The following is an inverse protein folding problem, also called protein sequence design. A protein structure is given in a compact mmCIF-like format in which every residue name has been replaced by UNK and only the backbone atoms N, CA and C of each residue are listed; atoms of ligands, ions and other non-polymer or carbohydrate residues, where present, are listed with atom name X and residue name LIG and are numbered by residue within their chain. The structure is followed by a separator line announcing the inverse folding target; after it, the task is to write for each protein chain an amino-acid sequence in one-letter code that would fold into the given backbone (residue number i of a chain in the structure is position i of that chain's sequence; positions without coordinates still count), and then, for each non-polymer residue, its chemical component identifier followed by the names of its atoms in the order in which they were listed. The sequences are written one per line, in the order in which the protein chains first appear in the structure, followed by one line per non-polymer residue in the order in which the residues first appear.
data_IF_244388821389
#
_entry.id   IF_244388821389
#
_cell.length_a   1.000
_cell.length_b   1.000
_cell.length_c   1.000
_cell.angle_alpha   90.00
_cell.angle_beta   90.00
_cell.angle_gamma   90.00
#
_symmetry.space_group_name_H-M   'P 1'
#
loop_
_entity.id
_entity.type
_entity.pdbx_description
1 polymer ?
#
# COMPACT_ATOMS: atom_id res chain seq x y z
N UNK A 1 -22.24 -12.34 20.20
CA UNK A 1 -23.05 -11.43 20.41
C UNK A 1 -23.62 -10.58 20.16
N UNK A 2 -22.84 -9.01 19.55
CA UNK A 2 -22.96 -8.30 18.80
C UNK A 2 -23.52 -9.07 17.18
N UNK A 3 -22.58 -9.50 16.68
CA UNK A 3 -23.43 -10.19 15.43
C UNK A 3 -24.07 -10.66 15.00
N UNK A 4 -24.78 -11.18 16.36
CA UNK A 4 -25.82 -12.05 16.44
C UNK A 4 -27.21 -11.41 16.70
N UNK A 5 -27.29 -10.16 17.61
CA UNK A 5 -27.44 -9.28 17.59
C UNK A 5 -28.09 -8.09 16.52
N UNK A 6 -27.01 -7.79 15.34
CA UNK A 6 -27.29 -7.15 14.37
C UNK A 6 -27.66 -8.18 13.43
N UNK A 7 -27.40 -9.08 13.00
CA UNK A 7 -28.34 -10.55 12.35
C UNK A 7 -29.74 -10.32 13.18
N UNK A 8 -30.40 -10.23 13.98
CA UNK A 8 -31.60 -10.18 14.39
C UNK A 8 -32.05 -8.28 14.20
N UNK A 9 -31.84 -7.49 14.06
CA UNK A 9 -31.97 -6.34 13.91
C UNK A 9 -31.99 -6.53 12.40
N UNK A 10 -31.35 -6.64 11.69
CA UNK A 10 -31.18 -6.56 10.03
C UNK A 10 -32.55 -7.31 9.28
N UNK A 11 -32.56 -8.90 10.32
CA UNK A 11 -33.71 -9.31 9.47
C UNK A 11 -34.72 -9.52 9.91
N UNK A 12 -35.60 -8.23 9.73
CA UNK A 12 -36.62 -7.79 10.25
C UNK A 12 -38.07 -8.34 10.16
N UNK A 13 -37.41 -9.48 9.29
CA UNK A 13 -38.82 -10.33 8.93
C UNK A 13 -38.77 -12.16 8.89
N UNK A 14 -37.76 -11.94 8.93
CA UNK A 14 -37.57 -13.98 9.86
C UNK A 14 -38.25 -14.57 10.99
N UNK A 15 -39.07 -15.06 11.10
CA UNK A 15 -39.99 -15.25 12.30
C UNK A 15 -39.85 -16.43 12.75
N UNK A 16 -38.06 -16.99 12.78
CA UNK A 16 -37.33 -18.03 13.68
C UNK A 16 -36.12 -17.82 13.54
N UNK A 17 -35.10 -17.84 13.77
CA UNK A 17 -33.66 -17.46 13.87
C UNK A 17 -33.40 -19.39 14.39
N UNK A 18 -33.08 -19.91 13.31
CA UNK A 18 -32.92 -21.46 13.56
C UNK A 18 -32.01 -21.95 15.10
N UNK A 19 -32.19 -22.17 16.14
CA UNK A 19 -31.81 -22.79 17.44
C UNK A 19 -30.78 -23.88 16.82
N UNK A 20 -30.76 -24.44 15.72
CA UNK A 20 -29.74 -25.24 15.02
C UNK A 20 -28.63 -24.72 14.89
N UNK A 21 -28.56 -23.33 14.13
CA UNK A 21 -27.73 -22.21 13.80
C UNK A 21 -27.24 -22.03 14.80
N UNK A 22 -27.62 -21.39 15.75
CA UNK A 22 -27.32 -21.22 17.03
C UNK A 22 -26.33 -22.12 17.44
N UNK A 23 -26.73 -23.25 17.60
CA UNK A 23 -26.33 -24.51 18.35
C UNK A 23 -25.03 -24.94 17.94
N UNK A 24 -25.05 -25.14 16.34
CA UNK A 24 -24.18 -25.08 15.64
C UNK A 24 -22.66 -23.90 15.81
N UNK A 25 -22.94 -22.85 15.73
CA UNK A 25 -21.76 -22.19 15.76
C UNK A 25 -21.31 -22.16 17.13
N UNK A 26 -22.06 -22.32 18.21
CA UNK A 26 -21.70 -22.44 20.10
C UNK A 26 -20.99 -23.75 19.63
N UNK A 27 -21.27 -25.12 19.07
CA UNK A 27 -20.37 -25.96 19.04
C UNK A 27 -18.90 -26.07 18.24
N UNK A 28 -18.73 -25.61 17.36
CA UNK A 28 -17.91 -24.78 16.72
C UNK A 28 -16.69 -24.15 17.50
N UNK A 29 -17.38 -23.06 18.19
CA UNK A 29 -16.87 -22.52 18.61
C UNK A 29 -15.96 -22.73 20.20
N UNK A 30 -16.90 -23.79 20.73
CA UNK A 30 -16.11 -24.55 22.07
C UNK A 30 -14.95 -25.56 21.49
N UNK A 31 -15.44 -26.35 20.44
CA UNK A 31 -14.22 -27.32 19.77
C UNK A 31 -13.16 -26.76 19.34
N UNK A 32 -13.08 -25.24 18.97
CA UNK A 32 -11.82 -23.89 18.64
C UNK A 32 -11.41 -24.10 19.66
N UNK A 33 -11.73 -23.26 20.83
CA UNK A 33 -11.86 -22.63 21.79
C UNK A 33 -10.69 -24.00 23.02
N UNK A 34 -11.77 -25.48 23.15
CA UNK A 34 -10.61 -26.37 23.48
C UNK A 34 -9.40 -27.15 22.64
N UNK A 35 -9.30 -26.98 21.66
CA UNK A 35 -8.06 -27.11 20.77
C UNK A 35 -7.21 -26.04 20.86
N UNK A 36 -7.37 -24.61 20.98
CA UNK A 36 -6.55 -23.56 21.24
C UNK A 36 -6.30 -23.59 22.70
N UNK A 37 -6.91 -23.98 23.55
CA UNK A 37 -6.28 -24.58 24.95
C UNK A 37 -5.67 -25.21 25.10
N UNK A 38 -5.66 -26.53 23.99
CA UNK A 38 -5.00 -27.68 24.54
C UNK A 38 -3.43 -27.16 23.84
N UNK A 39 -3.54 -26.36 23.07
CA UNK A 39 -2.41 -26.26 22.26
C UNK A 39 -1.32 -25.34 22.97
N UNK A 40 -1.77 -24.74 24.43
CA UNK A 40 -1.23 -24.06 25.13
C UNK A 40 -1.15 -22.70 24.65
N UNK A 41 -2.20 -22.03 24.01
CA UNK A 41 -2.61 -20.70 23.52
C UNK A 41 -1.98 -20.66 21.93
N UNK A 42 -0.95 -21.57 21.38
CA UNK A 42 -0.42 -21.57 20.11
C UNK A 42 -1.13 -22.06 19.45
N UNK A 43 -2.20 -21.08 18.38
CA UNK A 43 -2.89 -21.89 16.84
C UNK A 43 -2.13 -21.85 16.23
N UNK A 44 -2.34 -22.42 15.25
CA UNK A 44 -1.74 -22.21 13.69
C UNK A 44 -1.36 -21.17 12.99
N UNK A 45 -1.71 -20.02 13.70
CA UNK A 45 -0.84 -18.58 12.95
C UNK A 45 0.41 -18.45 13.84
N UNK A 46 0.09 -19.12 14.69
CA UNK A 46 1.30 -18.68 15.64
C UNK A 46 2.70 -19.25 15.37
N UNK A 47 3.28 -18.87 14.12
CA UNK A 47 4.51 -19.26 13.55
C UNK A 47 5.73 -18.08 13.90
N UNK A 48 7.35 -18.49 14.20
CA UNK A 48 7.98 -17.79 14.18
C UNK A 48 8.89 -17.68 13.19
N UNK A 49 8.29 -15.94 12.58
CA UNK A 49 9.22 -15.60 11.52
C UNK A 49 10.40 -14.61 11.44
N UNK A 50 11.68 -14.53 11.10
CA UNK A 50 12.49 -14.16 11.28
C UNK A 50 12.27 -12.47 10.32
N UNK A 51 11.34 -12.66 9.33
CA UNK A 51 10.90 -11.70 8.70
C UNK A 51 9.17 -11.86 8.11
N UNK A 52 8.49 -10.94 8.94
CA UNK A 52 6.94 -11.29 8.22
C UNK A 52 6.94 -11.18 6.89
N UNK A 53 6.35 -12.01 6.01
CA UNK A 53 6.00 -11.73 4.78
C UNK A 53 4.80 -10.65 4.34
N UNK A 54 4.59 -11.12 3.34
CA UNK A 54 3.58 -9.84 2.67
C UNK A 54 2.17 -10.70 2.94
N UNK A 55 1.17 -10.63 3.88
CA UNK A 55 -0.20 -10.55 3.85
C UNK A 55 -0.93 -10.50 2.68
N UNK A 56 -1.27 -12.05 2.20
CA UNK A 56 -1.99 -11.80 1.02
C UNK A 56 -3.63 -11.95 1.16
N UNK A 57 -3.83 -12.72 2.20
CA UNK A 57 -4.83 -12.84 3.00
C UNK A 57 -5.90 -11.34 3.04
N UNK A 58 -6.87 -11.36 1.95
CA UNK A 58 -7.78 -10.12 2.13
C UNK A 58 -8.89 -10.13 3.07
N UNK A 59 -9.15 -10.96 3.68
CA UNK A 59 -10.31 -11.27 4.32
C UNK A 59 -10.30 -12.09 5.93
N UNK A 60 -9.21 -12.91 5.80
CA UNK A 60 -8.87 -14.00 6.86
C UNK A 60 -7.89 -13.36 7.62
N UNK A 61 -7.51 -13.59 8.93
CA UNK A 61 -6.40 -13.51 9.89
C UNK A 61 -5.97 -15.55 10.02
N UNK A 62 -4.37 -14.63 9.14
CA UNK A 62 -3.38 -15.54 9.20
C UNK A 62 -1.89 -15.31 9.69
N UNK A 63 -1.27 -16.25 9.85
CA UNK A 63 0.49 -16.22 10.75
C UNK A 63 1.22 -14.48 9.82
N UNK A 64 1.21 -14.42 8.98
CA UNK A 64 1.53 -13.07 8.64
C UNK A 64 0.85 -11.62 9.27
N UNK A 65 -0.33 -11.90 9.13
CA UNK A 65 -1.37 -10.91 9.69
C UNK A 65 -1.31 -11.26 11.85
N UNK A 66 -1.25 -11.66 12.04
CA UNK A 66 -0.68 -12.58 13.48
C UNK A 66 0.82 -12.08 14.17
N UNK A 67 1.26 -12.07 13.19
CA UNK A 67 3.19 -11.47 13.54
C UNK A 67 2.68 -9.81 13.42
N UNK A 68 2.36 -9.46 12.73
CA UNK A 68 2.34 -8.07 12.38
C UNK A 68 1.27 -7.67 13.92
N UNK A 69 0.31 -8.12 14.72
CA UNK A 69 -0.02 -7.61 15.74
C UNK A 69 1.10 -8.07 16.68
N UNK A 70 1.92 -8.41 16.95
CA UNK A 70 2.72 -8.43 17.71
C UNK A 70 3.98 -7.15 17.83
N UNK A 71 4.05 -7.17 16.39
CA UNK A 71 4.86 -5.63 16.17
C UNK A 71 4.12 -4.80 16.56
N UNK A 72 2.76 -4.18 15.81
CA UNK A 72 2.24 -3.18 16.32
C UNK A 72 0.95 -3.78 17.04
N UNK A 73 0.86 -4.02 17.78
CA UNK A 73 0.03 -4.26 19.28
C UNK A 73 -1.34 -3.28 19.42
N UNK A 74 -1.41 -1.92 18.68
CA UNK A 74 -2.15 -0.84 18.59
C UNK A 74 -3.44 -1.10 17.23
N UNK A 75 -3.11 -1.91 16.66
CA UNK A 75 -3.25 -2.18 14.92
C UNK A 75 -3.52 -3.77 14.57
N UNK A 76 -4.14 -4.40 13.94
CA UNK A 76 -4.25 -5.52 13.56
C UNK A 76 -5.33 -6.26 14.37
N UNK A 77 -6.47 -6.06 14.57
CA UNK A 77 -7.45 -6.11 15.50
C UNK A 77 -7.92 -7.29 15.38
N UNK A 78 -8.42 -7.71 14.18
CA UNK A 78 -8.95 -8.75 13.85
C UNK A 78 -8.56 -9.71 14.15
N UNK A 79 -9.60 -10.63 15.06
CA UNK A 79 -8.85 -11.83 15.74
C UNK A 79 -9.07 -13.27 14.61
N UNK A 80 -10.22 -13.21 13.68
CA UNK A 80 -10.30 -14.38 12.51
C UNK A 80 -10.55 -13.85 11.46
N UNK A 81 -11.53 -12.88 11.01
CA UNK A 81 -11.64 -11.59 10.01
C UNK A 81 -11.03 -10.41 10.23
N UNK A 82 -11.05 -10.08 9.06
CA UNK A 82 -9.82 -8.76 8.89
C UNK A 82 -11.13 -7.08 8.28
N UNK A 83 -12.40 -7.71 9.17
CA UNK A 83 -13.81 -7.02 9.07
C UNK A 83 -13.61 -5.53 9.47
N UNK A 84 -13.44 -6.02 11.18
CA UNK A 84 -12.92 -5.13 11.95
C UNK A 84 -12.14 -3.80 11.70
N UNK A 85 -11.15 -4.54 11.12
CA UNK A 85 -9.45 -3.59 10.79
C UNK A 85 -10.08 -2.65 9.39
N UNK A 86 -11.03 -3.45 8.59
CA UNK A 86 -11.56 -3.07 7.35
C UNK A 86 -12.61 -1.67 7.66
N UNK A 87 -13.11 -1.84 8.93
CA UNK A 87 -13.89 -0.78 8.79
C UNK A 87 -13.23 0.59 10.06
N UNK A 88 -12.85 0.05 10.94
CA UNK A 88 -11.96 1.04 11.83
C UNK A 88 -10.66 1.67 11.28
N UNK A 89 -10.35 0.77 10.32
CA UNK A 89 -8.81 1.46 9.46
C UNK A 89 -7.62 1.08 10.67
N UNK A 90 -7.45 0.09 11.16
CA UNK A 90 -6.50 -0.52 11.84
C UNK A 90 -5.89 -1.30 11.23
N UNK A 91 -5.88 -1.71 9.81
CA UNK A 91 -5.33 -2.79 9.01
C UNK A 91 -3.13 -2.43 8.81
N UNK A 92 -3.05 -1.57 9.36
CA UNK A 92 -1.95 -0.74 8.94
C UNK A 92 -1.71 0.34 10.05
N UNK A 93 -0.15 -0.06 10.11
CA UNK A 93 0.40 1.31 10.95
C UNK A 93 1.70 1.90 10.34
N UNK A 94 1.77 2.95 9.79
CA UNK A 94 2.97 4.18 10.26
C UNK A 94 3.56 4.31 11.49
N UNK A 95 3.25 4.16 12.43
CA UNK A 95 3.72 4.78 13.78
C UNK A 95 5.51 4.23 13.41
N UNK A 96 6.31 5.22 13.93
CA UNK A 96 7.66 4.77 13.98
C UNK A 96 8.42 4.60 12.30
N UNK A 97 7.47 4.53 11.59
CA UNK A 97 8.55 4.42 10.10
C UNK A 97 9.29 5.94 9.72
N UNK A 98 10.36 5.40 9.09
CA UNK A 98 10.74 6.20 8.22
C UNK A 98 10.77 6.82 6.94
N UNK A 99 9.73 7.37 6.79
CA UNK A 99 10.00 8.02 5.19
C UNK A 99 10.59 8.98 4.05
N UNK A 100 10.88 8.19 2.94
CA UNK A 100 11.77 9.39 1.95
C UNK A 100 10.79 9.75 1.19
N UNK A 101 10.18 11.07 0.85
CA UNK A 101 9.16 11.25 -0.08
C UNK A 101 9.96 12.14 -1.77
N UNK A 102 9.68 11.61 -2.46
CA UNK A 102 9.91 12.80 -3.77
C UNK A 102 8.76 14.07 -3.72
N UNK A 103 8.94 14.40 -4.61
CA UNK A 103 7.72 15.29 -4.87
C UNK A 103 7.03 15.89 -4.12
N UNK A 104 8.06 16.12 -2.84
CA UNK A 104 7.63 16.76 -1.70
C UNK A 104 6.97 18.13 -1.13
N UNK A 105 7.53 18.85 -2.14
CA UNK A 105 7.43 20.31 -2.48
C UNK A 105 5.99 20.87 -3.61
N UNK A 106 5.42 19.63 -3.57
CA UNK A 106 4.06 19.62 -4.76
C UNK A 106 2.56 19.72 -4.28
N UNK A 107 2.02 19.76 -4.46
CA UNK A 107 0.21 19.64 -3.90
C UNK A 107 0.18 18.40 -3.12
N UNK A 108 0.35 17.33 -3.54
CA UNK A 108 -0.23 16.24 -3.07
C UNK A 108 1.09 15.44 -1.53
N UNK A 109 2.24 15.90 -2.27
CA UNK A 109 3.44 15.90 -1.54
C UNK A 109 3.48 16.25 0.06
N UNK A 110 2.51 18.17 -0.05
CA UNK A 110 2.56 18.61 0.83
C UNK A 110 1.19 17.69 1.87
N UNK A 111 0.47 17.63 0.99
CA UNK A 111 -0.89 17.32 1.71
C UNK A 111 -0.50 15.65 1.98
N UNK A 112 0.31 15.00 1.60
CA UNK A 112 0.57 13.53 1.98
C UNK A 112 1.92 13.54 3.82
N UNK A 113 2.79 14.69 3.41
CA UNK A 113 3.62 14.67 4.18
C UNK A 113 2.35 14.78 5.81
N UNK A 114 1.77 16.11 5.50
CA UNK A 114 0.39 16.26 7.08
C UNK A 114 -0.54 15.23 7.44
N UNK A 115 -1.02 14.25 6.19
CA UNK A 115 -0.95 12.75 6.76
C UNK A 115 -0.16 11.90 7.50
N UNK A 116 0.95 11.65 7.34
CA UNK A 116 1.86 11.15 7.98
C UNK A 116 2.56 11.56 8.81
N UNK A 117 2.56 12.41 9.39
CA UNK A 117 3.16 12.98 10.81
C UNK A 117 1.59 12.95 11.37
N UNK A 118 0.26 13.25 11.04
CA UNK A 118 -0.97 13.11 12.03
C UNK A 118 -0.37 11.36 12.28
N UNK A 119 0.22 10.46 11.46
CA UNK A 119 -0.02 8.81 11.16
C UNK A 119 1.17 8.94 12.63
N UNK A 120 1.97 9.68 12.69
CA UNK A 120 3.63 9.08 13.91
C UNK A 120 4.40 8.48 13.41
N UNK A 121 4.93 9.04 12.15
CA UNK A 121 5.84 8.66 11.57
C UNK A 121 7.38 9.09 12.34
N UNK A 122 7.93 8.56 12.03
CA UNK A 122 9.32 9.10 13.12
C UNK A 122 9.97 9.73 12.15
N UNK A 123 9.91 9.98 11.16
CA UNK A 123 10.44 11.16 10.17
C UNK A 123 10.64 11.11 8.68
N UNK A 124 10.42 12.32 7.95
CA UNK A 124 10.11 12.45 6.32
C UNK A 124 11.01 13.18 5.85
N UNK A 125 12.02 12.22 5.08
CA UNK A 125 13.02 13.39 4.01
C UNK A 125 12.20 13.51 2.56
N UNK A 126 12.65 14.40 2.39
CA UNK A 126 12.36 15.11 0.51
C UNK A 126 13.62 15.30 0.03
N UNK A 127 13.57 14.41 -1.21
CA UNK A 127 14.16 14.36 -2.15
C UNK A 127 13.78 15.16 -3.06
N UNK A 128 14.39 15.92 -4.03
CA UNK A 128 13.88 17.10 -4.97
C UNK A 128 14.96 16.74 -6.20
N UNK A 129 14.11 17.05 -6.97
CA UNK A 129 15.03 17.43 -8.33
C UNK A 129 15.56 18.37 -8.53
N UNK A 130 16.98 18.20 -8.93
CA UNK A 130 17.69 19.29 -9.21
C UNK A 130 18.15 19.78 -8.04
N UNK A 131 18.65 19.01 -6.89
CA UNK A 131 19.42 19.28 -5.84
C UNK A 131 19.57 18.06 -5.46
N UNK A 132 19.06 16.95 -5.43
CA UNK A 132 19.19 15.68 -4.50
C UNK A 132 19.27 14.61 -5.73
N UNK A 133 18.61 14.69 -6.58
CA UNK A 133 19.23 14.08 -8.40
C UNK A 133 18.71 14.76 -9.11
N UNK A 134 19.34 14.79 -10.41
CA UNK A 134 19.70 15.16 -11.67
C UNK A 134 18.75 14.01 -12.89
N UNK A 135 19.23 14.26 -14.22
CA UNK A 135 18.57 13.60 -15.05
C UNK A 135 20.21 12.16 -14.88
N UNK A 136 19.57 11.15 -15.04
CA UNK A 136 20.75 10.28 -14.58
C UNK A 136 22.41 10.54 -13.39
N UNK A 137 22.12 11.49 -12.93
CA UNK A 137 22.72 11.37 -11.84
C UNK A 137 21.72 11.08 -10.61
N UNK A 138 22.18 9.80 -9.52
CA UNK A 138 21.73 10.03 -8.28
C UNK A 138 22.55 9.54 -7.31
N UNK A 139 23.80 10.17 -7.23
CA UNK A 139 25.13 10.05 -6.93
C UNK A 139 24.85 10.23 -5.13
N UNK A 140 23.73 11.20 -4.89
CA UNK A 140 23.78 12.00 -3.39
C UNK A 140 22.18 11.66 -2.78
N UNK A 141 21.52 10.47 -4.29
CA UNK A 141 20.40 9.77 -3.15
C UNK A 141 20.56 8.92 -2.08
N UNK A 142 21.69 8.09 -2.25
CA UNK A 142 21.92 6.66 -1.25
C UNK A 142 21.76 7.35 0.32
N UNK A 143 22.62 8.25 1.10
CA UNK A 143 22.62 8.59 2.38
C UNK A 143 21.00 8.49 2.88
N UNK A 144 20.39 9.94 1.96
CA UNK A 144 18.76 9.84 2.48
C UNK A 144 17.88 8.61 2.36
N UNK A 145 18.44 7.48 1.36
CA UNK A 145 17.57 6.20 1.93
C UNK A 145 18.17 5.32 2.63
N UNK A 146 19.01 5.31 3.81
CA UNK A 146 19.54 4.86 4.43
C UNK A 146 18.52 4.95 5.62
N UNK A 147 18.70 3.42 6.25
CA UNK A 147 17.18 3.16 7.42
C UNK A 147 15.91 3.68 6.86
N UNK A 148 15.25 4.49 5.81
CA UNK A 148 13.86 4.18 5.25
C UNK A 148 13.07 2.99 4.96
N UNK A 149 12.04 2.83 5.78
CA UNK A 149 11.42 1.72 5.52
C UNK A 149 10.40 2.06 4.49
N UNK A 150 9.83 3.16 4.03
CA UNK A 150 8.99 3.43 3.03
C UNK A 150 9.52 4.52 2.06
N UNK A 151 9.66 4.33 0.85
CA UNK A 151 9.98 5.27 -0.15
C UNK A 151 8.20 5.54 -1.00
N UNK A 152 8.17 7.21 -1.02
CA UNK A 152 7.23 7.73 -2.04
C UNK A 152 7.72 8.54 -2.99
N UNK A 153 7.04 7.94 -4.16
CA UNK A 153 7.33 8.50 -5.29
C UNK A 153 6.30 9.32 -5.54
N UNK A 154 6.06 10.16 -5.45
CA UNK A 154 5.14 11.69 -5.84
C UNK A 154 5.60 12.85 -6.85
N UNK A 155 6.56 12.63 -7.53
CA UNK A 155 7.36 13.53 -8.08
C UNK A 155 6.46 13.16 -9.59
N UNK A 156 6.61 14.02 -10.91
CA UNK A 156 5.88 14.09 -11.75
C UNK A 156 5.45 14.74 -12.63
N UNK A 157 5.56 15.50 -13.99
CA UNK A 157 5.56 16.06 -14.70
C UNK A 157 4.80 15.53 -15.91
N UNK A 158 4.24 16.81 -16.85
CA UNK A 158 3.47 16.33 -17.95
C UNK A 158 4.08 16.94 -19.07
N UNK A 159 5.33 17.35 -19.08
CA UNK A 159 6.12 18.37 -20.03
C UNK A 159 7.15 17.53 -20.92
N UNK A 160 7.91 17.34 -21.64
CA UNK A 160 8.50 16.86 -22.43
C UNK A 160 9.32 16.32 -21.76
N UNK A 161 9.71 15.95 -20.49
CA UNK A 161 10.50 15.15 -19.19
C UNK A 161 9.88 13.97 -18.87
N UNK A 162 8.43 14.14 -19.28
CA UNK A 162 6.88 12.90 -18.54
C UNK A 162 7.98 11.29 -18.59
N UNK A 163 8.61 11.17 -19.53
CA UNK A 163 9.43 10.16 -19.84
C UNK A 163 10.54 9.48 -18.00
N UNK A 164 11.27 10.72 -18.41
CA UNK A 164 12.19 10.45 -17.17
C UNK A 164 11.91 10.33 -15.88
N UNK A 165 10.65 11.71 -16.04
CA UNK A 165 10.90 11.76 -14.36
C UNK A 165 9.19 11.13 -14.34
N UNK A 166 8.31 10.71 -14.99
CA UNK A 166 7.04 10.00 -14.54
C UNK A 166 7.63 8.30 -14.28
N UNK A 167 8.65 8.07 -14.87
CA UNK A 167 8.75 6.06 -15.27
C UNK A 167 10.37 5.84 -15.21
N UNK A 168 11.22 6.49 -15.29
CA UNK A 168 12.76 6.19 -15.62
C UNK A 168 13.39 6.94 -14.00
N UNK A 169 13.38 7.69 -14.07
CA UNK A 169 13.34 8.27 -12.08
C UNK A 169 13.01 7.38 -11.15
N UNK A 170 12.05 7.07 -11.52
CA UNK A 170 11.19 6.30 -10.40
C UNK A 170 11.48 5.01 -10.33
N UNK A 171 11.48 4.23 -11.27
CA UNK A 171 12.28 3.07 -11.46
C UNK A 171 13.60 3.05 -10.80
N UNK A 172 14.62 4.40 -11.35
CA UNK A 172 15.71 4.55 -10.70
C UNK A 172 16.00 4.32 -9.12
N UNK A 173 15.34 5.00 -8.56
CA UNK A 173 15.22 5.44 -7.06
C UNK A 173 14.65 4.19 -6.81
N UNK A 174 13.61 3.30 -6.84
CA UNK A 174 13.20 1.78 -6.27
C UNK A 174 14.47 1.47 -6.28
N UNK A 175 15.33 0.74 -7.84
CA UNK A 175 16.74 0.02 -7.19
C UNK A 175 17.40 0.32 -6.52
N UNK A 176 17.76 1.80 -6.26
CA UNK A 176 18.14 2.05 -5.15
C UNK A 176 18.27 1.97 -3.85
N UNK A 177 17.09 2.57 -3.60
CA UNK A 177 16.09 1.74 -2.12
C UNK A 177 16.52 0.82 -1.92
N UNK A 178 16.00 -0.50 -2.88
CA UNK A 178 16.15 -1.73 -2.56
C UNK A 178 17.59 -2.20 -2.58
N UNK A 179 18.50 -1.93 -3.57
CA UNK A 179 19.87 -1.93 -2.93
C UNK A 179 20.40 -1.96 -1.08
N UNK A 180 19.99 -0.59 -0.63
CA UNK A 180 20.11 -0.62 0.64
C UNK A 180 19.58 -1.24 1.59
N UNK A 181 18.08 -1.34 1.44
CA UNK A 181 17.87 -2.57 1.57
C UNK A 181 18.09 -3.87 2.15
N UNK A 182 18.43 -4.56 0.97
CA UNK A 182 19.58 -5.82 0.71
C UNK A 182 20.48 -5.50 1.70
N UNK A 183 21.58 -4.31 1.71
CA UNK A 183 22.64 -4.76 2.80
C UNK A 183 22.04 -4.61 4.19
N UNK A 184 20.79 -3.80 4.22
CA UNK A 184 20.42 -3.96 6.02
C UNK A 184 19.32 -4.96 6.38
N UNK A 185 19.34 -6.07 5.66
CA UNK A 185 18.17 -6.65 5.35
C UNK A 185 18.04 -7.74 6.89
N UNK A 186 19.34 -7.33 8.04
CA UNK A 186 18.74 -7.83 9.51
C UNK A 186 18.06 -6.88 10.35
N UNK A 187 18.04 -6.05 9.87
CA UNK A 187 17.62 -4.90 10.58
C UNK A 187 16.17 -4.85 11.05
N UNK A 188 15.34 -5.04 9.87
CA UNK A 188 14.06 -4.85 10.38
C UNK A 188 13.14 -6.15 10.04
N UNK A 189 12.39 -6.81 11.16
CA UNK A 189 11.23 -7.18 11.10
C UNK A 189 9.83 -7.58 10.04
N UNK A 190 10.01 -6.48 9.15
CA UNK A 190 9.27 -5.99 8.07
C UNK A 190 9.75 -6.08 6.95
N UNK A 191 8.49 -6.25 5.70
CA UNK A 191 8.81 -6.32 4.18
C UNK A 191 9.13 -4.53 3.97
N UNK A 192 10.39 -4.01 3.15
CA UNK A 192 10.63 -2.55 3.25
C UNK A 192 9.21 -2.28 1.96
N UNK A 193 8.85 -0.61 2.13
CA UNK A 193 7.78 -0.55 1.33
C UNK A 193 8.10 0.47 0.11
N UNK A 194 7.23 0.32 -1.08
CA UNK A 194 7.45 1.48 -1.81
C UNK A 194 6.20 1.75 -2.16
N UNK A 195 5.67 3.20 -1.99
CA UNK A 195 4.72 3.81 -2.73
C UNK A 195 4.57 4.58 -3.72
N UNK A 196 3.88 4.19 -5.25
CA UNK A 196 4.02 4.84 -6.23
C UNK A 196 2.79 5.91 -6.41
N UNK A 197 2.76 7.09 -6.77
CA UNK A 197 1.77 7.97 -7.06
C UNK A 197 1.64 7.66 -8.93
N UNK A 198 0.75 7.04 -9.29
CA UNK A 198 0.13 6.96 -10.56
C UNK A 198 -1.03 7.09 -11.22
N UNK A 199 -1.72 7.41 -11.75
CA UNK A 199 -2.86 8.08 -12.42
C UNK A 199 -4.16 7.31 -13.01
N UNK A 200 -5.35 7.89 -12.92
CA UNK A 200 -6.40 6.97 -13.48
C UNK A 200 -5.60 7.02 -15.36
N UNK A 201 -5.43 7.90 -15.57
CA UNK A 201 -4.54 8.08 -17.62
C UNK A 201 -3.90 6.93 -17.78
N UNK A 202 -3.66 5.85 -16.62
CA UNK A 202 -2.28 5.14 -16.60
C UNK A 202 -3.49 3.70 -17.88
N UNK A 203 -4.61 3.70 -17.54
CA UNK A 203 -5.13 2.56 -18.42
C UNK A 203 -6.79 3.05 -18.96
N UNK A 204 -7.07 4.28 -19.34
CA UNK A 204 -7.83 4.90 -19.58
C UNK A 204 -7.52 5.28 -21.37
N UNK A 205 -7.94 5.32 -22.19
CA UNK A 205 -7.08 5.83 -23.52
C UNK A 205 -7.02 7.82 -23.46
N UNK A 206 -5.61 8.04 -23.56
CA UNK A 206 -5.34 8.97 -23.92
C UNK A 206 -6.58 10.35 -24.66
N UNK A 207 -7.27 10.81 -23.74
CA UNK A 207 -8.19 11.98 -24.46
C UNK A 207 -7.09 13.32 -23.92
N UNK A 208 -7.12 14.26 -25.28
CA UNK A 208 -6.80 15.62 -24.76
C UNK A 208 -5.26 15.93 -26.06
N UNK A 209 -4.75 17.08 -25.42
CA UNK A 209 -3.66 17.26 -26.88
C UNK A 209 -2.27 16.53 -26.51
N UNK A 210 -1.43 17.10 -27.09
CA UNK A 210 0.52 16.09 -27.30
C UNK A 210 0.89 16.09 -25.41
N UNK A 211 0.90 17.08 -24.74
CA UNK A 211 1.22 17.23 -23.88
C UNK A 211 0.67 15.67 -23.28
N UNK A 212 -0.79 15.54 -22.91
CA UNK A 212 -1.47 14.39 -22.52
C UNK A 212 -1.04 12.92 -22.80
N UNK A 213 -0.92 13.14 -23.93
CA UNK A 213 -0.60 11.81 -24.53
C UNK A 213 0.92 11.22 -24.43
N UNK A 214 1.67 12.08 -24.01
CA UNK A 214 2.84 12.05 -23.35
C UNK A 214 2.86 11.42 -21.96
N UNK A 215 2.43 12.36 -21.11
CA UNK A 215 1.83 11.84 -19.65
C UNK A 215 1.47 10.53 -19.41
N UNK A 216 0.46 10.31 -20.68
CA UNK A 216 -0.55 9.05 -20.31
C UNK A 216 0.94 7.83 -20.65
N UNK A 217 1.60 8.18 -21.71
CA UNK A 217 2.50 7.01 -22.14
C UNK A 217 3.59 7.17 -21.22
N UNK A 218 4.49 8.12 -20.52
CA UNK A 218 5.23 7.76 -19.40
C UNK A 218 4.45 6.76 -18.39
N UNK A 219 3.05 6.86 -17.73
CA UNK A 219 2.83 6.49 -17.01
C UNK A 219 2.83 5.17 -16.90
N UNK A 220 2.22 4.72 -18.46
CA UNK A 220 1.72 3.36 -18.65
C UNK A 220 3.32 2.61 -18.99
N UNK A 221 3.99 3.45 -19.43
CA UNK A 221 5.42 2.46 -19.30
C UNK A 221 5.90 2.10 -17.59
N UNK A 222 5.35 2.70 -17.01
CA UNK A 222 5.81 2.29 -15.66
C UNK A 222 4.92 1.37 -14.72
N UNK A 223 4.13 1.01 -15.87
CA UNK A 223 2.78 -0.60 -15.38
C UNK A 223 3.49 -1.99 -15.15
N UNK A 224 4.37 -2.16 -16.59
CA UNK A 224 4.51 -4.00 -16.06
C UNK A 224 5.54 -3.89 -14.92
N UNK A 225 6.55 -2.66 -14.30
CA UNK A 225 7.38 -2.66 -12.95
C UNK A 225 6.72 -2.53 -12.44
N UNK A 226 5.38 -1.86 -12.18
CA UNK A 226 4.60 -1.76 -10.66
C UNK A 226 3.77 -2.99 -10.57
N UNK A 227 3.38 -3.64 -11.50
CA UNK A 227 2.76 -4.75 -11.64
C UNK A 227 3.91 -6.05 -10.83
N UNK A 228 5.45 -5.56 -11.71
CA UNK A 228 6.04 -6.74 -10.80
C UNK A 228 6.53 -6.65 -9.45
N UNK A 229 6.41 -5.06 -8.78
CA UNK A 229 6.07 -5.16 -7.51
C UNK A 229 5.26 -5.71 -6.67
N UNK A 230 3.90 -5.37 -7.66
CA UNK A 230 2.57 -5.87 -6.82
C UNK A 230 2.92 -7.10 -6.12
N UNK A 231 2.96 -8.07 -7.10
CA UNK A 231 3.28 -9.35 -7.37
C UNK A 231 4.49 -9.51 -6.37
N UNK A 232 5.11 -8.88 -6.19
CA UNK A 232 6.70 -9.31 -5.20
C UNK A 232 5.95 -9.91 -3.84
N UNK A 233 6.89 -10.70 -3.50
CA UNK A 233 6.84 -10.78 -1.66
C UNK A 233 7.94 -10.36 -0.93
N UNK A 234 8.80 -9.35 -1.71
CA UNK A 234 9.95 -8.83 -0.81
C UNK A 234 9.57 -7.85 -0.59
N UNK A 235 8.58 -7.51 -1.28
CA UNK A 235 8.48 -5.97 -1.02
C UNK A 235 6.72 -5.26 -0.63
N UNK A 236 6.26 -4.90 0.23
CA UNK A 236 4.51 -3.99 0.20
C UNK A 236 5.22 -3.14 -0.80
N UNK A 237 4.41 -3.27 -1.92
CA UNK A 237 3.97 -1.89 -2.84
C UNK A 237 2.44 -1.53 -2.65
N UNK A 238 3.18 -0.05 -2.63
CA UNK A 238 1.65 0.66 -2.60
C UNK A 238 1.45 1.54 -4.63
N UNK A 239 0.17 0.75 -4.94
CA UNK A 239 0.23 1.98 -5.92
C UNK A 239 -1.19 2.91 -6.00
N UNK A 240 -1.19 4.00 -5.50
CA UNK A 240 -1.77 4.80 -5.70
C UNK A 240 -2.60 5.70 -7.00
N UNK A 241 -3.49 5.52 -7.20
CA UNK A 241 -4.17 5.76 -9.00
C UNK A 241 -4.87 6.96 -7.79
N UNK A 242 -4.77 8.45 -8.22
CA UNK A 242 -5.24 9.40 -7.98
C UNK A 242 -6.56 9.62 -9.62
N UNK A 243 -7.61 10.33 -9.28
CA UNK A 243 -8.05 10.87 -10.52
C UNK A 243 -7.83 12.84 -10.08
N UNK A 244 -7.91 13.66 -11.45
CA UNK A 244 -7.29 14.66 -11.40
C UNK A 244 -7.76 15.37 -10.03
N UNK A 245 -6.84 15.86 -9.30
CA UNK A 245 -6.27 17.17 -8.22
C UNK A 245 -6.33 18.65 -8.55
N UNK A 246 -6.93 19.46 -7.77
CA UNK A 246 -6.11 20.72 -8.06
C UNK A 246 -4.91 20.55 -7.69
N UNK A 247 -4.05 21.19 -8.52
CA UNK A 247 -2.65 21.47 -8.25
C UNK A 247 -1.89 22.03 -9.64
N UNK A 248 -0.29 22.34 -9.68
CA UNK A 248 0.52 22.74 -10.99
C UNK A 248 0.17 21.83 -12.26
N UNK A 249 -0.45 20.99 -12.14
CA UNK A 249 -0.70 19.94 -13.23
C UNK A 249 -1.91 20.10 -13.98
N UNK A 250 -2.93 20.22 -13.21
CA UNK A 250 -4.11 21.30 -13.70
C UNK A 250 -4.80 21.03 -12.75
N UNK A 251 -6.08 22.01 -13.04
CA UNK A 251 -7.31 22.41 -12.39
C UNK A 251 -8.33 20.77 -12.05
N UNK A 252 -8.93 20.81 -10.77
CA UNK A 252 -9.55 19.70 -10.88
C UNK A 252 -10.85 20.34 -9.51
N UNK A 253 -11.95 19.19 -9.27
CA UNK A 253 -12.98 19.50 -8.26
C UNK A 253 -12.46 19.03 -6.97
N UNK A 254 -11.37 18.32 -6.77
CA UNK A 254 -10.84 18.14 -5.53
C UNK A 254 -9.81 18.23 -5.02
N UNK A 255 -9.06 18.69 -3.94
CA UNK A 255 -8.41 19.30 -3.22
C UNK A 255 -6.92 18.14 -3.37
N UNK A 256 -5.64 18.09 -3.73
CA UNK A 256 -4.70 17.31 -2.77
C UNK A 256 -5.04 16.83 -1.29
N UNK A 257 -5.63 17.87 -0.92
CA UNK A 257 -5.85 17.52 0.72
C UNK A 257 -6.95 16.30 0.78
N UNK A 258 -7.74 16.12 -0.06
CA UNK A 258 -8.42 14.98 -0.54
C UNK A 258 -8.35 14.11 -0.91
N UNK A 259 -7.08 14.00 -1.88
CA UNK A 259 -6.31 12.98 -2.34
C UNK A 259 -5.32 12.22 -1.33
N UNK A 260 -4.45 13.03 -0.29
CA UNK A 260 -3.97 12.53 0.63
C UNK A 260 -5.12 12.21 1.70
N UNK A 261 -6.33 12.52 2.16
CA UNK A 261 -6.65 11.63 3.00
C UNK A 261 -7.79 10.50 2.69
N UNK A 262 -7.90 10.50 1.62
CA UNK A 262 -8.31 9.42 0.29
C UNK A 262 -7.01 8.28 0.26
N UNK A 263 -6.03 8.85 0.27
CA UNK A 263 -4.99 7.70 0.00
C UNK A 263 -5.07 7.16 1.48
N UNK A 264 -4.72 7.77 2.41
CA UNK A 264 -4.26 7.56 3.85
C UNK A 264 -5.98 6.29 4.35
N UNK A 265 -7.02 6.75 3.91
CA UNK A 265 -8.34 6.33 3.99
C UNK A 265 -7.90 4.74 3.86
N UNK A 266 -7.40 4.75 2.76
CA UNK A 266 -7.51 3.01 1.82
C UNK A 266 -6.30 2.59 2.82
N UNK A 267 -5.20 2.75 2.99
CA UNK A 267 -3.79 2.70 3.69
C UNK A 267 -4.00 1.89 4.78
N UNK A 268 -4.55 2.71 5.80
CA UNK A 268 -5.26 2.03 6.79
C UNK A 268 -5.91 1.20 7.22
N UNK A 269 -7.00 0.59 5.95
CA UNK A 269 -7.76 -0.78 6.00
C UNK A 269 -6.86 -1.69 4.78
N UNK A 270 -5.53 -1.26 5.14
CA UNK A 270 -4.69 -2.70 4.21
C UNK A 270 -4.39 -2.19 2.61
N UNK A 271 -4.88 -1.34 1.90
CA UNK A 271 -4.94 -1.71 0.76
C UNK A 271 -3.56 -1.53 -0.08
N UNK A 272 -3.25 -2.29 -1.03
CA UNK A 272 -1.98 -2.19 -2.16
C UNK A 272 -2.41 -1.54 -2.86
N UNK A 273 -3.38 -1.64 -3.51
CA UNK A 273 -3.94 -0.72 -4.81
C UNK A 273 -4.55 0.32 -4.05
N UNK A 274 -4.75 1.42 -4.26
CA UNK A 274 -5.07 2.72 -3.58
C UNK A 274 -5.62 3.20 -4.30
N UNK A 275 -7.73 2.92 -4.72
CA UNK A 275 -8.22 3.92 -5.47
C UNK A 275 -8.60 5.15 -5.12
N UNK A 276 -7.62 6.36 -5.44
CA UNK A 276 -8.44 7.67 -5.22
C UNK A 276 -9.15 8.61 -6.29
N UNK A 277 -10.13 7.98 -6.05
CA UNK A 277 -11.37 8.29 -7.37
C UNK A 277 -12.44 9.17 -7.09
N UNK A 278 -12.79 10.00 -7.86
CA UNK A 278 -14.19 10.43 -7.61
C UNK A 278 -15.11 9.96 -8.83
N UNK A 279 -14.45 9.24 -9.74
CA UNK A 279 -15.22 9.09 -11.12
C UNK A 279 -15.12 7.83 -11.30
N UNK A 280 -14.74 6.49 -10.47
CA UNK A 280 -15.11 5.34 -10.29
C UNK A 280 -13.97 4.33 -11.21
N UNK A 281 -13.42 5.36 -11.99
CA UNK A 281 -12.49 4.43 -12.97
C UNK A 281 -11.36 4.09 -12.33
N UNK A 282 -10.14 4.17 -10.89
CA UNK A 282 -9.46 3.65 -10.78
C UNK A 282 -9.78 1.97 -10.47
N UNK A 283 -11.33 2.40 -9.87
CA UNK A 283 -11.69 0.57 -9.76
C UNK A 283 -12.11 -0.30 -10.81
N UNK A 284 -11.99 -0.22 -11.94
CA UNK A 284 -12.61 -0.57 -13.21
C UNK A 284 -11.10 -1.08 -13.48
N UNK A 285 -10.02 -0.01 -13.35
CA UNK A 285 -8.26 -0.06 -14.28
C UNK A 285 -7.82 -1.10 -12.74
N UNK A 286 -8.16 -1.60 -11.42
CA UNK A 286 -7.63 -2.72 -10.85
C UNK A 286 -7.50 -3.90 -11.32
N UNK A 287 -8.71 -4.38 -12.30
CA UNK A 287 -8.84 -5.59 -13.21
C UNK A 287 -7.49 -5.14 -13.73
N UNK A 288 -7.39 -4.34 -15.13
CA UNK A 288 -6.40 -4.66 -15.94
C UNK A 288 -5.35 -3.37 -15.66
N UNK A 289 -4.93 -3.46 -14.08
CA UNK A 289 -3.51 -3.18 -13.62
C UNK A 289 -3.53 -4.97 -13.08
N UNK A 290 -3.80 -5.53 -12.32
CA UNK A 290 -3.86 -7.21 -12.02
C UNK A 290 -3.37 -7.98 -13.41
N UNK A 291 -3.96 -8.33 -14.06
CA UNK A 291 -4.25 -8.95 -15.20
C UNK A 291 -3.57 -8.64 -16.77
N UNK A 292 -2.43 -7.24 -16.56
CA UNK A 292 -1.64 -7.22 -17.26
C UNK A 292 -0.18 -7.47 -16.97
N UNK A 293 0.32 -7.44 -18.59
CA UNK A 293 1.93 -8.22 -18.54
C UNK A 293 2.92 -7.16 -17.19
N UNK A 294 3.76 -8.07 -16.84
CA UNK A 294 4.48 -7.61 -15.44
C UNK A 294 5.91 -7.66 -16.06
N UNK A 295 7.13 -6.92 -15.98
CA UNK A 295 8.79 -6.87 -16.48
C UNK A 295 8.97 -7.47 -15.65
N UNK A 296 10.37 -7.97 -16.23
CA UNK A 296 11.71 -8.32 -15.10
C UNK A 296 12.43 -7.31 -14.27
N UNK A 297 12.05 -8.07 -12.95
CA UNK A 297 13.07 -6.79 -11.87
C UNK A 297 14.55 -7.14 -11.80
N UNK A 298 15.37 -6.74 -12.71
CA UNK A 298 16.47 -7.01 -12.33
C UNK A 298 17.26 -7.05 -11.14
N UNK A 299 17.02 -5.97 -10.12
CA UNK A 299 17.29 -6.00 -8.90
C UNK A 299 16.96 -7.55 -8.09
N UNK A 300 15.94 -8.39 -8.37
CA UNK A 300 15.33 -9.59 -7.67
C UNK A 300 16.11 -11.02 -7.86
N UNK A 301 17.24 -10.76 -8.81
CA UNK A 301 18.19 -11.80 -9.25
C UNK A 301 19.13 -11.64 -8.12
N UNK A 302 20.19 -10.12 -7.75
CA UNK A 302 20.98 -9.90 -6.72
C UNK A 302 20.31 -10.07 -5.51
N UNK A 303 19.15 -10.52 -5.19
CA UNK A 303 18.42 -10.79 -3.67
C UNK A 303 18.44 -12.17 -3.97
N UNK A 304 18.24 -13.01 -4.71
CA UNK A 304 18.10 -14.24 -4.75
C UNK A 304 19.24 -15.22 -4.46
N UNK A 305 20.59 -14.40 -5.12
CA UNK A 305 21.92 -15.06 -5.52
C UNK A 305 22.47 -14.44 -3.57
N UNK A 306 22.38 -13.58 -2.88
CA UNK A 306 22.78 -12.64 -1.85
C UNK A 306 22.16 -13.15 -0.49
#
# INVERSE_FOLDING_TARGET
IIGWILATILSLHVKRLDTNALSLVLVVQTIRSLFVIISNGQDSNHIALDKVPKDHSWAFVGPEYHSLHHIYPDRYMGSMVKLFDWVAGTAYSLKNKTVVMTGGSGAFGQAMEKQLLAEGVKSIHKLQFGKDWYNEDFSRVGPTLEGADIIILAHGTKGSDAMDSNCTSSVRLIELFMQHMSAQSQRTKVLPEIWYVGSEAELHPAWGGPEMVRYTASKRAFLPYARALYKSDKVIYRHIVPAAFDSRMGKAIVSADWAARCTMSWIRRGAYYVPVTYTGLAYLNFFKFLFGASAHLKWMDKMENA
#
